data_IF_871871792431
#
_entry.id   IF_871871792431
#
_cell.length_a   1.000
_cell.length_b   1.000
_cell.length_c   1.000
_cell.angle_alpha   90.00
_cell.angle_beta   90.00
_cell.angle_gamma   90.00
#
_symmetry.space_group_name_H-M   'P 1'
#
loop_
_entity.id
_entity.type
_entity.pdbx_description
1 polymer ?
#
# COMPACT_ATOMS: atom_id res chain seq x y z
N UNK A 1 5.91 15.32 5.65
CA UNK A 1 5.62 14.07 5.40
C UNK A 1 3.90 14.68 5.17
N UNK A 2 2.81 14.45 3.91
CA UNK A 2 1.72 14.15 4.77
C UNK A 2 1.28 13.38 5.44
N UNK A 3 0.45 13.90 6.40
CA UNK A 3 -0.12 12.82 7.53
C UNK A 3 -1.52 11.93 7.56
N UNK A 4 -1.25 10.77 6.92
CA UNK A 4 -2.32 9.55 6.81
C UNK A 4 -2.24 8.81 7.85
N UNK A 5 -3.33 7.88 7.92
CA UNK A 5 -3.55 7.12 8.99
C UNK A 5 -4.02 5.50 8.26
N UNK A 6 -3.23 4.86 8.92
CA UNK A 6 -4.16 3.40 8.07
C UNK A 6 -4.98 3.27 9.57
N UNK A 7 -6.20 2.53 8.95
CA UNK A 7 -7.19 2.07 9.99
C UNK A 7 -6.85 0.84 9.84
N UNK A 8 -7.76 0.00 10.99
CA UNK A 8 -6.67 -1.08 11.77
C UNK A 8 -7.20 -2.29 10.92
N UNK A 9 -8.21 -2.29 9.80
CA UNK A 9 -8.71 -3.04 8.70
C UNK A 9 -7.77 -2.93 7.98
N UNK A 10 -6.93 -1.76 6.84
CA UNK A 10 -6.00 -1.73 6.27
C UNK A 10 -4.86 -2.02 6.65
N UNK A 11 -4.78 -2.40 7.96
CA UNK A 11 -3.24 -2.77 8.38
C UNK A 11 -3.93 -4.59 8.08
N UNK A 12 -4.78 -4.82 8.72
CA UNK A 12 -5.05 -6.34 8.80
C UNK A 12 -4.80 -6.79 7.28
N UNK A 13 -5.42 -5.91 6.16
CA UNK A 13 -5.21 -6.03 4.56
C UNK A 13 -4.08 -6.37 4.45
N UNK A 14 -3.02 -5.24 4.66
CA UNK A 14 -1.87 -5.35 4.53
C UNK A 14 -0.94 -6.94 4.87
N UNK A 15 -1.38 -6.77 5.64
CA UNK A 15 -0.79 -8.52 6.19
C UNK A 15 -1.06 -9.71 5.78
N UNK A 16 -2.60 -9.80 5.35
CA UNK A 16 -3.06 -10.90 4.77
C UNK A 16 -2.51 -10.95 3.06
N UNK A 17 -2.23 -9.13 2.36
CA UNK A 17 -1.72 -9.43 0.78
C UNK A 17 -0.19 -10.18 1.35
N UNK A 18 0.21 -9.44 2.27
CA UNK A 18 1.92 -9.73 2.35
C UNK A 18 2.07 -11.21 2.61
N UNK A 19 1.52 -12.11 3.66
CA UNK A 19 1.02 -13.51 3.53
C UNK A 19 1.02 -14.21 2.10
N UNK A 20 0.13 -13.59 1.67
CA UNK A 20 -0.13 -14.46 0.56
C UNK A 20 0.79 -14.15 -0.59
N UNK A 21 1.78 -13.14 -0.80
CA UNK A 21 2.70 -12.73 -1.21
C UNK A 21 3.79 -13.71 -1.08
N UNK A 22 4.52 -13.90 0.21
CA UNK A 22 5.45 -14.29 0.79
C UNK A 22 4.81 -16.19 0.69
N UNK A 23 3.57 -16.64 1.07
CA UNK A 23 3.14 -17.80 0.58
C UNK A 23 3.66 -18.41 -1.45
N UNK A 24 3.24 -17.50 -2.05
CA UNK A 24 3.12 -17.85 -3.67
C UNK A 24 4.35 -17.43 -4.21
N UNK A 25 5.35 -16.52 -3.79
CA UNK A 25 6.75 -15.99 -4.73
C UNK A 25 7.38 -16.32 -3.66
N UNK A 26 7.85 -15.44 -2.40
CA UNK A 26 9.11 -15.40 -1.38
C UNK A 26 8.70 -13.78 -0.47
N UNK A 27 9.31 -14.57 0.61
CA UNK A 27 9.82 -13.37 1.50
C UNK A 27 10.04 -11.71 0.66
N UNK A 28 10.80 -12.03 0.01
CA UNK A 28 11.91 -11.07 -0.81
C UNK A 28 10.48 -10.21 -1.54
N UNK A 29 9.84 -10.93 -2.29
CA UNK A 29 9.14 -10.53 -3.28
C UNK A 29 7.68 -9.61 -2.38
N UNK A 30 7.14 -10.59 -0.66
CA UNK A 30 6.68 -9.88 -0.47
C UNK A 30 6.94 -8.38 0.48
N UNK A 31 8.25 -8.07 0.63
CA UNK A 31 8.52 -7.18 1.63
C UNK A 31 8.51 -5.94 -0.02
N UNK A 32 9.13 -6.65 -1.06
CA UNK A 32 9.46 -5.69 -2.36
C UNK A 32 7.57 -5.28 -2.45
N UNK A 33 6.62 -5.73 -2.71
CA UNK A 33 5.58 -5.92 -2.53
C UNK A 33 4.86 -4.37 -1.39
N UNK A 34 5.43 -4.77 -0.37
CA UNK A 34 4.48 -4.16 0.86
C UNK A 34 5.46 -2.61 0.81
N UNK A 35 6.67 -2.70 0.56
CA UNK A 35 6.98 -1.28 0.27
C UNK A 35 6.47 -0.34 -1.03
N UNK A 36 6.34 -0.99 -2.15
CA UNK A 36 5.36 -0.46 -3.23
C UNK A 36 4.14 0.09 -2.80
N UNK A 37 3.24 -0.73 -1.82
CA UNK A 37 2.15 -0.20 -1.46
C UNK A 37 2.29 1.07 -0.94
N UNK A 38 3.15 1.25 0.31
CA UNK A 38 3.50 1.81 1.38
C UNK A 38 4.31 3.39 0.74
N UNK A 39 4.49 3.13 -0.67
CA UNK A 39 5.17 4.14 -1.45
C UNK A 39 4.09 4.99 -2.16
N UNK A 40 2.96 4.02 -2.92
CA UNK A 40 1.70 4.80 -3.21
C UNK A 40 1.24 5.33 -2.34
N UNK A 41 0.66 4.81 -1.15
CA UNK A 41 -0.09 5.94 0.19
C UNK A 41 0.43 7.05 0.18
N UNK A 42 2.05 7.21 0.55
CA UNK A 42 2.63 8.56 0.52
C UNK A 42 2.47 9.29 -0.56
N UNK A 43 2.50 8.53 -1.83
CA UNK A 43 1.97 9.47 -2.99
C UNK A 43 1.14 10.56 -3.23
N UNK A 44 -0.10 9.23 -2.46
CA UNK A 44 -1.97 9.42 -2.53
C UNK A 44 -1.51 10.63 -1.51
N UNK A 45 -1.11 10.78 -0.57
CA UNK A 45 -0.99 11.75 0.64
C UNK A 45 -0.73 12.78 0.19
N UNK A 46 0.68 12.84 -0.65
CA UNK A 46 1.25 14.08 -1.07
C UNK A 46 0.34 14.75 -1.94
N UNK A 47 -0.40 14.46 -2.73
CA UNK A 47 -1.19 14.72 -3.68
C UNK A 47 -2.69 14.02 -3.91
N UNK A 48 -3.75 14.26 -3.11
CA UNK A 48 -4.92 13.86 -3.31
C UNK A 48 -5.42 13.87 -4.46
N UNK A 49 -5.05 14.91 -5.29
CA UNK A 49 -5.75 15.64 -6.81
C UNK A 49 -5.04 14.47 -7.37
N UNK A 50 -4.55 13.60 -7.63
CA UNK A 50 -3.97 13.13 -8.55
C UNK A 50 -4.33 11.45 -8.92
N UNK A 51 -5.39 11.19 -7.94
CA UNK A 51 -6.74 10.32 -8.15
C UNK A 51 -7.51 11.02 -8.29
N UNK A 52 -7.89 12.18 -8.73
CA UNK A 52 -9.26 13.19 -9.11
C UNK A 52 -9.34 12.79 -10.82
N UNK A 53 -8.19 12.52 -11.64
CA UNK A 53 -7.96 13.19 -13.22
C UNK A 53 -8.19 11.57 -13.59
N UNK A 54 -8.15 10.15 -12.87
CA UNK A 54 -7.91 8.61 -13.49
C UNK A 54 -9.62 8.53 -13.52
N UNK A 55 -10.14 9.42 -12.90
CA UNK A 55 -11.54 8.80 -13.18
C UNK A 55 -12.70 9.93 -14.10
N UNK A 56 -12.33 11.18 -14.55
CA UNK A 56 -13.33 12.03 -15.40
C UNK A 56 -12.48 11.69 -16.84
#
# INVERSE_FOLDING_TARGET
MAKYVLTNKAVEDLGLIWNYTYEMWSENQADIYYQLLISSFEKIARSPAFFCNIFL
#
